data_IF_648573732422
#
_entry.id   IF_648573732422
#
_cell.length_a   1.000
_cell.length_b   1.000
_cell.length_c   1.000
_cell.angle_alpha   90.00
_cell.angle_beta   90.00
_cell.angle_gamma   90.00
#
_symmetry.space_group_name_H-M   'P 1'
#
loop_
_entity.id
_entity.type
_entity.pdbx_description
1 polymer ?
#
# COMPACT_ATOMS: atom_id res chain seq x y z
N UNK A 1 17.07 20.66 16.66
CA UNK A 1 16.10 19.38 15.53
C UNK A 1 15.73 18.26 16.47
N UNK A 2 15.01 18.04 16.58
CA UNK A 2 14.38 16.46 16.78
C UNK A 2 15.42 15.22 15.86
N UNK A 3 16.41 14.42 16.69
CA UNK A 3 16.56 13.22 15.71
C UNK A 3 15.36 12.67 14.88
N UNK A 4 15.86 12.29 13.62
CA UNK A 4 14.56 11.36 12.64
C UNK A 4 13.99 10.19 13.48
N UNK A 5 14.57 9.32 14.29
CA UNK A 5 14.21 8.13 14.96
C UNK A 5 13.42 8.91 16.30
N UNK A 6 13.63 9.94 16.55
CA UNK A 6 12.78 10.57 17.57
C UNK A 6 11.55 10.96 16.89
N UNK A 7 11.07 11.71 15.87
CA UNK A 7 10.28 11.42 14.96
C UNK A 7 9.72 10.63 14.41
N UNK A 8 10.07 9.80 14.21
CA UNK A 8 9.62 8.17 13.70
C UNK A 8 8.75 7.67 14.99
N UNK A 9 9.30 7.51 15.95
CA UNK A 9 8.76 6.93 17.10
C UNK A 9 7.44 7.88 17.70
N UNK A 10 7.53 9.09 17.50
CA UNK A 10 6.67 9.87 17.75
C UNK A 10 5.31 9.37 16.78
N UNK A 11 5.79 9.62 15.79
CA UNK A 11 4.79 9.21 13.99
C UNK A 11 4.11 7.99 14.88
N UNK A 12 4.97 7.04 14.93
CA UNK A 12 4.47 5.50 15.11
C UNK A 12 3.41 5.61 15.91
N UNK A 13 3.59 6.84 17.65
CA UNK A 13 2.76 6.56 18.57
C UNK A 13 1.68 6.95 18.21
N UNK A 14 1.57 8.30 17.33
CA UNK A 14 0.40 8.82 16.45
C UNK A 14 -0.22 7.77 15.81
N UNK A 15 0.50 7.47 15.20
CA UNK A 15 -0.25 6.34 14.10
C UNK A 15 -1.38 5.48 14.80
N UNK A 16 -0.88 4.34 16.29
CA UNK A 16 -1.33 3.67 16.63
C UNK A 16 -3.17 4.53 17.69
N UNK A 17 -2.24 5.63 18.00
CA UNK A 17 -3.78 6.43 18.48
C UNK A 17 -4.49 6.62 17.57
N UNK A 18 -4.21 6.67 15.96
CA UNK A 18 -5.32 7.25 15.20
C UNK A 18 -6.35 5.90 14.90
N UNK A 19 -5.59 5.09 14.46
CA UNK A 19 -6.13 3.98 13.94
C UNK A 19 -7.26 3.19 14.96
N UNK A 20 -6.89 3.42 16.94
CA UNK A 20 -7.79 3.25 17.85
C UNK A 20 -8.99 4.10 17.84
N UNK A 21 -8.51 5.33 17.44
CA UNK A 21 -9.83 6.34 17.55
C UNK A 21 -10.62 6.24 16.39
N UNK A 22 -10.10 5.93 15.09
CA UNK A 22 -10.61 5.94 14.04
C UNK A 22 -11.46 4.78 13.76
N UNK A 23 -11.35 3.80 14.92
CA UNK A 23 -11.97 2.03 15.30
C UNK A 23 -13.57 2.46 16.10
N UNK A 24 -13.12 3.82 16.99
CA UNK A 24 -14.30 4.25 17.80
C UNK A 24 -15.12 5.42 17.00
N UNK A 25 -14.67 6.06 16.61
CA UNK A 25 -15.82 7.10 16.03
C UNK A 25 -15.04 7.56 14.49
N UNK A 26 -15.03 6.51 13.38
CA UNK A 26 -14.14 6.74 12.17
C UNK A 26 -14.18 8.35 11.99
N UNK A 27 -15.55 8.51 11.17
CA UNK A 27 -15.40 9.79 10.57
C UNK A 27 -14.67 11.12 10.89
N UNK A 28 -15.23 11.27 12.34
CA UNK A 28 -14.69 12.11 12.71
C UNK A 28 -13.43 11.89 13.14
N UNK A 29 -13.10 11.30 13.65
CA UNK A 29 -11.45 10.92 13.86
C UNK A 29 -10.54 10.84 13.04
N UNK A 30 -11.31 10.84 11.69
CA UNK A 30 -10.41 10.56 10.59
C UNK A 30 -9.85 11.77 10.08
N UNK A 31 -11.32 12.96 10.00
CA UNK A 31 -10.80 14.51 9.81
C UNK A 31 -9.91 14.85 10.53
N UNK A 32 -10.31 14.85 11.96
CA UNK A 32 -9.28 15.33 13.10
C UNK A 32 -7.44 15.54 12.90
N UNK A 33 -7.75 13.74 12.50
CA UNK A 33 -6.41 13.53 12.17
C UNK A 33 -5.91 14.27 11.14
N UNK A 34 -6.68 13.99 9.95
CA UNK A 34 -5.95 14.94 8.55
C UNK A 34 -6.11 16.28 9.10
N UNK A 35 -6.66 17.31 9.52
CA UNK A 35 -6.66 18.58 9.77
C UNK A 35 -5.48 18.87 10.78
N UNK A 36 -5.35 18.31 12.02
CA UNK A 36 -3.89 18.28 12.62
C UNK A 36 -2.34 17.95 11.24
N UNK A 37 -2.61 16.61 11.03
CA UNK A 37 -1.18 16.64 9.74
C UNK A 37 -1.35 17.95 8.76
N UNK A 38 -2.61 18.62 8.17
CA UNK A 38 -2.69 19.73 7.67
C UNK A 38 -1.99 20.84 8.02
N UNK A 39 -1.85 20.93 8.92
CA UNK A 39 -1.43 22.26 10.23
C UNK A 39 -0.21 21.80 10.46
N UNK A 40 0.27 20.78 10.58
CA UNK A 40 1.65 20.64 11.06
C UNK A 40 2.57 20.32 9.77
N UNK A 41 1.95 20.30 8.68
CA UNK A 41 2.89 19.91 7.42
C UNK A 41 3.41 21.16 7.03
N UNK A 42 4.68 21.45 7.45
CA UNK A 42 5.60 22.45 7.02
C UNK A 42 6.11 22.79 5.24
N UNK A 43 5.93 21.25 4.56
CA UNK A 43 6.57 20.88 3.59
C UNK A 43 5.81 21.53 1.96
N UNK A 44 5.49 21.85 1.28
CA UNK A 44 4.31 22.32 0.34
C UNK A 44 3.59 21.12 -0.32
N UNK A 45 4.50 20.01 -0.49
CA UNK A 45 4.26 18.42 -0.82
C UNK A 45 2.83 17.88 0.05
N UNK A 46 3.36 18.28 1.31
CA UNK A 46 2.75 17.07 2.56
C UNK A 46 1.66 18.25 2.34
N UNK A 47 1.70 19.29 2.36
CA UNK A 47 0.23 20.10 2.45
C UNK A 47 -0.26 20.03 1.34
N UNK A 48 0.19 20.30 0.25
CA UNK A 48 -0.58 20.04 -0.73
C UNK A 48 -1.59 18.63 -0.68
N UNK A 49 -1.14 17.62 -0.24
CA UNK A 49 -1.63 15.96 0.02
C UNK A 49 -2.55 16.03 1.40
N UNK A 50 -2.32 16.99 1.93
CA UNK A 50 -3.64 17.03 3.30
C UNK A 50 -4.46 17.81 2.89
N UNK A 51 -4.27 18.98 2.57
CA UNK A 51 -5.31 20.44 1.77
C UNK A 51 -6.31 19.45 0.67
N UNK A 52 -5.95 18.60 0.06
CA UNK A 52 -6.78 17.11 -0.73
C UNK A 52 -7.24 16.48 -0.35
N UNK A 53 -6.55 15.77 0.84
CA UNK A 53 -7.81 14.65 1.50
C UNK A 53 -8.70 15.53 2.70
N UNK A 54 -8.02 17.08 2.85
CA UNK A 54 -9.52 17.69 3.26
C UNK A 54 -10.48 18.08 2.86
N UNK A 55 -10.23 18.34 1.54
CA UNK A 55 -11.54 18.40 0.80
C UNK A 55 -12.22 16.83 0.00
N UNK A 56 -11.47 15.81 0.00
CA UNK A 56 -12.24 14.61 -0.30
C UNK A 56 -13.32 14.21 0.85
N UNK A 57 -12.40 14.44 2.02
CA UNK A 57 -12.89 14.17 3.55
C UNK A 57 -14.25 14.90 4.08
N UNK A 58 -14.35 16.47 3.42
CA UNK A 58 -15.93 16.90 3.52
C UNK A 58 -16.99 16.24 3.21
N UNK A 59 -16.80 15.52 2.34
CA UNK A 59 -17.65 15.02 1.60
C UNK A 59 -18.04 13.56 2.70
N UNK A 60 -19.28 12.94 3.42
CA UNK A 60 -19.97 11.93 4.05
C UNK A 60 -20.11 10.83 3.31
N UNK A 61 -20.04 11.17 1.99
CA UNK A 61 -20.36 10.05 1.26
C UNK A 61 -19.01 9.29 -0.08
N UNK A 62 -18.09 9.85 0.77
CA UNK A 62 -16.75 9.55 0.01
C UNK A 62 -16.44 8.10 0.53
N UNK A 63 -15.96 7.90 -0.95
CA UNK A 63 -15.20 6.03 -0.82
C UNK A 63 -14.13 5.66 0.09
N UNK A 64 -13.34 7.00 0.29
CA UNK A 64 -11.93 6.58 1.34
C UNK A 64 -12.60 6.71 2.87
N UNK A 65 -13.64 7.04 3.22
CA UNK A 65 -14.85 6.45 4.47
C UNK A 65 -14.41 5.15 4.36
N UNK A 66 -15.26 4.48 3.39
CA UNK A 66 -15.38 3.16 3.52
C UNK A 66 -14.16 2.41 3.25
N UNK A 67 -13.33 2.89 2.35
CA UNK A 67 -11.88 1.84 2.04
C UNK A 67 -11.11 1.72 4.04
N UNK A 68 -11.06 3.46 4.16
CA UNK A 68 -10.40 3.31 5.63
C UNK A 68 -11.11 2.78 6.66
N UNK A 69 -12.21 2.95 7.07
CA UNK A 69 -13.10 1.77 7.88
C UNK A 69 -13.06 0.36 7.86
N UNK A 70 -13.12 0.10 6.14
CA UNK A 70 -12.64 -1.16 5.93
C UNK A 70 -11.23 -1.73 6.55
N UNK A 71 -10.56 -0.84 6.35
CA UNK A 71 -8.78 -1.25 6.36
C UNK A 71 -9.11 -1.27 8.08
N UNK A 72 -9.05 -0.20 8.69
CA UNK A 72 -8.90 -0.60 10.35
C UNK A 72 -9.98 -1.18 11.08
N UNK A 73 -10.90 -1.88 10.38
CA UNK A 73 -11.66 -2.99 10.93
C UNK A 73 -11.22 -4.24 10.41
N UNK A 74 -10.60 -4.63 9.03
CA UNK A 74 -9.98 -5.82 9.04
C UNK A 74 -8.55 -6.15 8.85
N UNK A 75 -7.87 -5.58 9.45
CA UNK A 75 -6.51 -5.17 9.67
C UNK A 75 -6.13 -5.56 10.85
N UNK A 76 -4.50 -5.68 11.29
CA UNK A 76 -4.09 -5.64 12.44
C UNK A 76 -3.65 -4.14 12.27
N UNK A 77 -3.77 -3.66 13.85
CA UNK A 77 -3.61 -2.82 14.06
C UNK A 77 -2.09 -2.44 13.84
N UNK A 78 -0.74 -3.12 14.37
CA UNK A 78 0.46 -3.41 14.49
C UNK A 78 1.39 -3.26 12.37
N UNK A 79 0.30 -3.69 11.83
CA UNK A 79 0.60 -4.14 10.17
C UNK A 79 -0.13 -2.51 9.89
N UNK A 80 -1.29 -2.15 10.09
CA UNK A 80 -1.17 -0.84 9.48
C UNK A 80 -0.64 0.43 9.96
N UNK A 81 -0.12 0.55 11.20
CA UNK A 81 0.59 1.58 11.53
C UNK A 81 2.13 1.44 10.92
N UNK A 82 3.11 0.20 11.04
CA UNK A 82 3.87 0.06 10.45
C UNK A 82 4.15 -0.02 8.75
N UNK A 83 3.19 -0.30 8.13
CA UNK A 83 3.23 -0.45 7.01
C UNK A 83 2.88 1.35 6.65
N UNK A 84 1.94 1.62 7.51
CA UNK A 84 1.92 3.29 6.91
C UNK A 84 2.94 4.54 7.12
N UNK A 85 3.70 3.98 7.96
CA UNK A 85 5.09 4.94 8.97
C UNK A 85 5.97 4.28 7.83
N UNK A 86 6.37 2.88 7.57
CA UNK A 86 7.30 3.01 6.41
C UNK A 86 7.32 3.64 5.22
N UNK A 87 5.75 3.22 4.59
CA UNK A 87 5.59 4.28 3.24
C UNK A 87 5.67 5.56 3.54
N UNK A 88 4.93 5.97 4.22
CA UNK A 88 4.76 7.55 3.97
C UNK A 88 6.08 8.42 4.43
N UNK A 89 6.58 7.63 6.10
CA UNK A 89 7.64 8.52 6.79
C UNK A 89 8.95 8.00 6.50
N UNK A 90 9.18 6.86 5.78
CA UNK A 90 10.49 6.07 5.25
C UNK A 90 10.59 6.51 4.16
N UNK A 91 9.81 5.81 3.33
CA UNK A 91 9.76 5.86 1.63
C UNK A 91 9.78 7.08 1.29
N UNK A 92 8.29 7.34 1.47
CA UNK A 92 8.07 8.73 0.60
C UNK A 92 8.45 10.32 1.39
N UNK A 93 8.62 10.52 2.12
CA UNK A 93 9.78 11.81 2.87
C UNK A 93 10.60 12.04 3.03
N UNK A 94 11.32 10.78 3.15
CA UNK A 94 12.82 10.66 3.68
C UNK A 94 13.56 10.62 2.27
N UNK A 95 13.10 9.86 1.40
CA UNK A 95 13.50 9.95 -0.10
C UNK A 95 13.45 10.94 -1.02
N UNK A 96 12.44 11.88 -1.19
CA UNK A 96 12.16 13.35 -1.01
C UNK A 96 13.11 14.34 -0.48
N UNK A 97 13.32 14.20 1.07
CA UNK A 97 13.92 14.81 1.69
C UNK A 97 15.64 14.92 1.15
N UNK A 98 16.37 13.52 0.84
CA UNK A 98 17.31 13.60 0.71
C UNK A 98 17.77 13.62 -1.12
N UNK A 99 16.91 13.73 -2.09
CA UNK A 99 16.84 13.72 -3.51
C UNK A 99 17.42 15.66 -3.48
N UNK A 100 16.33 15.93 -2.73
CA UNK A 100 16.85 17.76 -2.70
C UNK A 100 18.24 18.13 -2.16
N UNK A 101 18.77 17.35 -1.76
CA UNK A 101 20.45 17.23 -1.08
C UNK A 101 21.55 16.95 -1.43
N UNK A 102 20.87 16.20 -2.56
CA UNK A 102 22.19 15.88 -3.42
C UNK A 102 21.65 16.47 -4.87
N UNK A 103 21.99 17.16 -5.58
CA UNK A 103 22.71 18.23 -6.34
C UNK A 103 22.48 17.25 -8.10
N UNK A 104 21.14 16.97 -8.28
CA UNK A 104 20.47 16.29 -8.79
C UNK A 104 20.25 15.63 -9.43
N UNK A 105 20.77 14.02 -8.94
CA UNK A 105 20.61 13.03 -8.94
C UNK A 105 19.32 12.63 -8.07
N UNK A 106 18.20 12.24 -9.11
CA UNK A 106 16.91 11.68 -8.55
C UNK A 106 16.92 9.90 -8.35
N UNK A 107 17.21 9.93 -7.01
CA UNK A 107 16.68 8.72 -6.49
C UNK A 107 14.96 8.07 -6.46
N UNK A 108 15.34 6.89 -6.94
CA UNK A 108 13.79 5.80 -6.75
C UNK A 108 13.14 5.78 -5.41
N UNK A 109 12.24 6.25 -5.16
CA UNK A 109 11.33 5.69 -3.71
C UNK A 109 11.35 4.61 -3.50
N UNK A 110 11.15 3.73 -4.98
CA UNK A 110 10.61 2.38 -4.78
C UNK A 110 11.32 1.41 -5.51
N UNK A 111 11.55 0.11 -4.99
CA UNK A 111 12.15 -0.79 -5.88
C UNK A 111 11.97 -2.00 -6.57
N UNK A 112 11.77 -2.66 -7.06
CA UNK A 112 11.53 -3.69 -7.93
C UNK A 112 12.23 -4.70 -7.69
N UNK A 113 11.90 -5.88 -7.29
CA UNK A 113 12.81 -7.30 -7.43
C UNK A 113 11.97 -8.65 -7.41
N UNK A 114 12.35 -9.67 -7.27
CA UNK A 114 12.29 -11.39 -7.03
C UNK A 114 12.07 -12.05 -5.54
N UNK A 115 11.62 -12.32 -4.92
CA UNK A 115 12.14 -13.05 -3.32
C UNK A 115 12.69 -13.71 -3.49
N UNK A 116 13.11 -14.62 -4.80
CA UNK A 116 13.72 -15.64 -4.78
C UNK A 116 15.28 -15.41 -5.51
N UNK A 117 15.41 -14.13 -5.53
CA UNK A 117 16.65 -13.46 -5.47
C UNK A 117 17.85 -13.72 -4.55
N UNK A 118 18.86 -14.09 -5.07
CA UNK A 118 20.02 -14.83 -3.35
C UNK A 118 20.30 -13.38 -2.99
N UNK A 119 20.42 -12.04 -3.81
CA UNK A 119 21.21 -10.90 -3.67
C UNK A 119 20.18 -9.89 -2.74
N UNK A 120 18.93 -10.45 -2.47
CA UNK A 120 17.83 -9.93 -2.14
C UNK A 120 18.14 -8.76 -0.88
N UNK A 121 18.95 -9.64 -0.05
CA UNK A 121 18.91 -8.94 1.26
C UNK A 121 20.12 -7.85 0.96
N UNK A 122 21.10 -8.02 0.55
CA UNK A 122 22.30 -6.85 0.36
C UNK A 122 22.04 -6.17 -0.74
N UNK A 123 20.58 -5.89 -1.88
CA UNK A 123 19.99 -5.23 -2.20
C UNK A 123 19.59 -4.05 -1.20
N UNK A 124 18.03 -4.52 -0.48
CA UNK A 124 17.82 -4.08 0.86
C UNK A 124 18.91 -3.18 1.45
N UNK A 125 19.64 -3.79 1.73
CA UNK A 125 20.59 -2.93 2.39
C UNK A 125 21.23 -1.81 1.70
N UNK A 126 21.84 -1.80 0.85
CA UNK A 126 22.06 -0.97 0.11
C UNK A 126 21.14 0.63 -0.21
N UNK A 127 19.98 0.04 -0.79
CA UNK A 127 18.64 0.41 -1.03
C UNK A 127 18.57 1.63 0.15
N UNK A 128 18.61 1.02 1.21
CA UNK A 128 18.03 1.42 2.49
C UNK A 128 19.18 2.63 3.12
N UNK A 129 20.37 2.09 2.59
CA UNK A 129 21.85 3.17 2.77
C UNK A 129 21.67 4.62 2.20
N UNK A 130 21.03 4.15 0.77
CA UNK A 130 20.12 5.45 0.03
C UNK A 130 18.78 6.14 0.49
N UNK A 131 18.56 5.98 1.66
CA UNK A 131 17.49 6.08 1.83
C UNK A 131 16.05 5.69 0.86
N UNK A 132 16.00 4.51 0.17
CA UNK A 132 14.71 4.31 -0.37
C UNK A 132 14.32 2.49 0.31
N UNK A 133 13.45 2.84 1.05
CA UNK A 133 12.58 1.74 2.10
C UNK A 133 11.29 1.39 1.34
N UNK A 134 10.89 1.37 -0.38
CA UNK A 134 9.85 0.71 -1.03
C UNK A 134 9.94 -0.40 -1.90
N UNK A 135 9.62 -1.39 -1.95
CA UNK A 135 9.29 -2.34 -2.40
C UNK A 135 8.35 -3.32 -3.10
N UNK A 136 8.51 -3.68 -4.61
CA UNK A 136 7.50 -4.19 -4.86
C UNK A 136 8.50 -5.62 -5.31
N UNK A 137 8.06 -6.96 -4.44
CA UNK A 137 8.90 -8.04 -4.36
C UNK A 137 7.80 -9.16 -5.47
N UNK A 138 7.93 -9.83 -6.71
CA UNK A 138 7.56 -10.56 -7.22
C UNK A 138 7.96 -12.64 -6.50
N UNK A 139 6.64 -12.94 -5.56
CA UNK A 139 7.05 -14.14 -5.43
C UNK A 139 6.91 -14.63 -6.21
N UNK A 140 8.33 -14.73 -7.04
CA UNK A 140 8.00 -16.27 -8.01
C UNK A 140 7.90 -17.54 -7.80
N UNK A 141 8.22 -17.98 -6.48
CA UNK A 141 8.64 -19.32 -5.88
C UNK A 141 7.58 -18.86 -4.50
N UNK A 142 7.62 -20.46 -2.88
CA UNK A 142 7.00 -20.10 -2.23
C UNK A 142 8.25 -19.51 -1.31
N UNK A 143 7.77 -18.64 -0.79
CA UNK A 143 8.56 -17.55 0.38
C UNK A 143 9.02 -18.60 1.23
N UNK A 144 10.30 -18.85 1.72
CA UNK A 144 11.06 -20.14 2.81
C UNK A 144 10.50 -18.76 4.03
N UNK A 145 11.04 -19.42 5.10
CA UNK A 145 10.88 -19.19 5.99
C UNK A 145 12.29 -18.22 6.84
N UNK A 146 13.43 -18.40 5.81
CA UNK A 146 14.26 -17.59 5.64
C UNK A 146 14.19 -16.20 5.24
N UNK A 147 13.57 -15.88 4.01
CA UNK A 147 13.16 -14.66 3.32
C UNK A 147 12.15 -13.97 4.27
N UNK A 148 11.43 -14.92 4.96
CA UNK A 148 10.14 -14.12 5.94
C UNK A 148 11.15 -13.53 6.50
N UNK A 149 11.69 -13.89 7.21
CA UNK A 149 12.97 -13.62 8.36
C UNK A 149 13.69 -12.66 7.94
N UNK A 150 14.06 -12.84 6.95
CA UNK A 150 15.33 -11.24 6.18
C UNK A 150 13.76 -10.22 6.17
N UNK A 151 12.80 -10.22 5.46
CA UNK A 151 11.90 -9.13 4.75
C UNK A 151 11.51 -8.59 6.69
N UNK A 152 11.11 -9.06 7.58
CA UNK A 152 11.53 -9.22 8.87
C UNK A 152 11.99 -8.19 9.45
N UNK A 153 13.40 -8.60 8.72
CA UNK A 153 14.54 -7.79 9.73
C UNK A 153 14.46 -6.18 9.43
N UNK A 154 14.20 -6.10 7.95
CA UNK A 154 14.01 -4.63 7.41
C UNK A 154 13.06 -3.65 8.23
N UNK A 155 12.96 -3.32 9.30
CA UNK A 155 11.71 -2.47 9.92
C UNK A 155 11.28 -1.65 9.61
N UNK A 156 12.38 -0.84 9.25
CA UNK A 156 11.99 0.43 7.80
C UNK A 156 11.53 0.43 6.90
N UNK A 157 11.56 -0.90 6.09
CA UNK A 157 10.98 -1.37 4.43
C UNK A 157 9.71 -1.54 4.68
N UNK A 158 9.11 -0.83 3.32
CA UNK A 158 8.19 -1.60 3.38
C UNK A 158 7.56 -2.45 2.23
N UNK A 159 7.14 -3.46 2.28
CA UNK A 159 7.28 -4.79 1.05
C UNK A 159 5.91 -5.29 0.57
N UNK A 160 5.90 -4.33 -0.58
CA UNK A 160 4.84 -5.16 -1.68
C UNK A 160 4.74 -6.24 -2.41
N UNK A 161 4.43 -7.69 -1.61
CA UNK A 161 4.76 -8.60 -2.24
C UNK A 161 3.60 -9.06 -3.00
N UNK A 162 3.87 -9.67 -4.36
CA UNK A 162 3.23 -9.83 -5.31
C UNK A 162 3.23 -11.58 -5.28
N UNK A 163 1.65 -12.30 -4.94
CA UNK A 163 1.57 -13.33 -5.41
C UNK A 163 0.41 -13.38 -6.21
N UNK A 164 1.19 -14.71 -7.37
CA UNK A 164 -0.20 -15.47 -8.19
C UNK A 164 -1.37 -15.66 -6.97
N UNK A 165 -2.56 -15.09 -7.80
CA UNK A 165 -3.93 -15.66 -7.02
C UNK A 165 -4.39 -16.94 -6.50
N UNK A 166 -3.78 -17.41 -7.87
CA UNK A 166 -4.15 -19.53 -8.49
C UNK A 166 -2.51 -20.23 -7.61
N UNK A 167 -1.89 -19.79 -7.65
CA UNK A 167 -0.79 -20.18 -6.78
C UNK A 167 -0.54 -19.98 -5.30
N UNK A 168 -1.45 -18.97 -4.99
CA UNK A 168 -1.05 -19.34 -3.25
C UNK A 168 -1.50 -19.93 -2.45
N UNK A 169 -1.32 -20.52 -1.73
CA UNK A 169 -1.45 -21.38 -0.57
C UNK A 169 -1.02 -21.15 0.62
N UNK A 170 -1.93 -21.84 1.56
CA UNK A 170 -1.88 -21.58 3.04
C UNK A 170 -0.50 -21.36 3.53
N UNK A 171 0.33 -22.39 3.29
CA UNK A 171 1.41 -22.74 4.31
C UNK A 171 2.50 -21.05 3.71
N UNK A 172 2.21 -20.44 2.58
CA UNK A 172 2.86 -19.39 2.06
C UNK A 172 1.97 -18.12 3.31
N UNK A 173 0.71 -18.27 2.93
CA UNK A 173 -0.04 -16.98 3.96
C UNK A 173 0.25 -17.22 5.28
N UNK A 174 0.48 -18.36 6.10
CA UNK A 174 0.46 -18.60 7.45
C UNK A 174 2.15 -18.01 7.41
N UNK A 175 3.07 -17.90 6.70
CA UNK A 175 4.35 -17.48 6.98
C UNK A 175 4.59 -16.23 6.88
N UNK A 176 3.78 -15.45 6.02
CA UNK A 176 3.40 -13.81 5.84
C UNK A 176 2.54 -13.36 6.94
N UNK A 177 1.78 -13.96 7.45
CA UNK A 177 0.45 -13.27 8.24
C UNK A 177 0.93 -12.57 9.50
N UNK A 178 2.53 -12.85 9.60
CA UNK A 178 3.55 -12.72 11.02
C UNK A 178 4.05 -10.94 10.86
N UNK A 179 4.19 -10.63 9.23
CA UNK A 179 4.81 -9.47 8.57
C UNK A 179 4.10 -8.02 8.93
N UNK A 180 4.59 -7.40 9.54
CA UNK A 180 3.88 -6.38 10.29
C UNK A 180 4.25 -4.95 8.75
N UNK A 181 5.18 -5.22 8.14
CA UNK A 181 5.88 -4.45 7.14
C UNK A 181 6.05 -4.80 5.79
N UNK A 182 4.97 -6.50 6.03
CA UNK A 182 4.38 -6.68 4.33
C UNK A 182 2.80 -6.50 4.14
N UNK A 183 2.90 -6.10 2.52
CA UNK A 183 1.99 -5.68 2.36
C UNK A 183 1.27 -6.67 1.11
N UNK A 184 0.56 -7.94 1.07
CA UNK A 184 0.21 -8.81 0.42
C UNK A 184 -0.55 -8.51 -0.77
N UNK A 185 -0.32 -8.34 -2.15
CA UNK A 185 -1.03 -8.40 -3.76
C UNK A 185 -1.05 -9.61 -4.48
N UNK A 186 -2.26 -9.82 -4.43
CA UNK A 186 -3.14 -11.36 -4.89
C UNK A 186 -3.24 -10.56 -6.19
N UNK A 187 -2.54 -10.94 -7.29
CA UNK A 187 -2.41 -11.25 -8.93
C UNK A 187 -3.45 -11.97 -9.61
N UNK A 188 -4.09 -10.70 -10.16
CA UNK A 188 -5.34 -11.20 -11.24
C UNK A 188 -4.64 -10.66 -12.85
N UNK A 189 -4.63 -11.69 -13.53
CA UNK A 189 -4.00 -11.42 -14.97
C UNK A 189 -5.21 -11.30 -15.81
N UNK A 190 -6.19 -11.31 -15.48
CA UNK A 190 -7.35 -10.45 -16.28
C UNK A 190 -8.58 -9.97 -14.89
N UNK A 191 -9.19 -9.11 -14.98
CA UNK A 191 -10.33 -8.60 -14.05
C UNK A 191 -11.52 -9.18 -13.95
N UNK A 192 -10.93 -10.32 -13.55
CA UNK A 192 -12.24 -11.31 -12.80
C UNK A 192 -11.40 -12.15 -11.28
N UNK A 193 -12.32 -12.17 -10.35
CA UNK A 193 -12.09 -12.96 -9.56
C UNK A 193 -12.17 -14.57 -9.17
N UNK A 194 -11.26 -15.25 -9.60
CA UNK A 194 -11.46 -16.61 -9.45
C UNK A 194 -11.88 -17.16 -7.80
N UNK A 195 -12.53 -18.48 -8.53
CA UNK A 195 -12.64 -18.89 -6.79
C UNK A 195 -11.32 -19.04 -5.82
N UNK A 196 -10.16 -19.00 -6.25
CA UNK A 196 -8.92 -19.38 -5.66
C UNK A 196 -8.80 -17.70 -5.32
N UNK A 197 -9.05 -17.05 -5.73
CA UNK A 197 -8.22 -15.43 -4.82
C UNK A 197 -9.38 -15.42 -4.00
N UNK A 198 -10.99 -15.63 -4.43
CA UNK A 198 -11.51 -15.26 -3.13
C UNK A 198 -11.40 -16.13 -2.03
N UNK A 199 -10.86 -17.55 -2.06
CA UNK A 199 -10.18 -18.62 -1.11
C UNK A 199 -9.52 -17.83 -0.44
N UNK A 200 -8.33 -17.12 -1.23
CA UNK A 200 -6.89 -16.81 -0.74
C UNK A 200 -7.49 -15.31 -0.03
N UNK A 201 -7.98 -14.35 -0.45
CA UNK A 201 -8.77 -13.58 0.12
C UNK A 201 -9.23 -13.38 1.95
N UNK A 202 -10.20 -14.25 1.27
CA UNK A 202 -11.18 -14.45 3.21
C UNK A 202 -10.18 -14.91 3.89
N UNK A 203 -9.15 -15.76 3.34
CA UNK A 203 -7.97 -17.01 4.06
C UNK A 203 -6.82 -15.63 5.25
N UNK A 204 -7.06 -14.46 3.95
CA UNK A 204 -6.34 -13.41 4.69
C UNK A 204 -6.76 -12.52 6.03
N UNK A 205 -8.19 -12.18 4.94
CA UNK A 205 -9.04 -11.31 6.02
C UNK A 205 -9.23 -12.14 7.85
N UNK A 206 -8.87 -13.59 7.60
CA UNK A 206 -9.46 -14.51 8.91
C UNK A 206 -8.07 -13.64 9.47
N UNK A 207 -6.72 -13.65 9.21
CA UNK A 207 -5.66 -13.86 9.67
C UNK A 207 -5.51 -12.14 10.19
N UNK A 208 -6.45 -11.26 9.29
CA UNK A 208 -6.35 -9.81 9.85
C UNK A 208 -4.58 -8.97 8.89
N UNK A 209 -4.45 -9.73 7.87
CA UNK A 209 -3.44 -9.61 6.96
C UNK A 209 -3.60 -7.96 6.24
N UNK A 210 -3.06 -7.23 5.78
CA UNK A 210 -2.58 -6.20 5.02
C UNK A 210 -2.89 -6.85 3.80
N UNK A 211 -3.88 -6.84 2.53
CA UNK A 211 -3.66 -7.41 1.31
C UNK A 211 -4.47 -6.71 0.70
N UNK A 212 -4.42 -6.77 -0.76
CA UNK A 212 -5.49 -6.07 -2.24
C UNK A 212 -4.93 -7.12 -3.30
N UNK A 213 -5.39 -6.30 -4.04
CA UNK A 213 -5.32 -7.00 -5.49
C UNK A 213 -4.37 -5.93 -6.27
N UNK A 214 -4.00 -7.17 -6.82
CA UNK A 214 -3.09 -6.24 -8.61
C UNK A 214 -3.66 -6.73 -9.63
N UNK A 215 -4.58 -5.97 -10.44
CA UNK A 215 -4.96 -6.68 -11.86
C UNK A 215 -4.73 -5.91 -12.80
N UNK A 216 -4.06 -7.01 -13.43
CA UNK A 216 -3.66 -6.31 -15.16
C UNK A 216 -4.59 -6.48 -15.86
N UNK A 217 -4.19 -5.21 -16.24
CA UNK A 217 -5.37 -4.36 -17.31
C UNK A 217 -4.88 -4.47 -18.49
N UNK A 218 -5.56 -5.17 -19.89
CA UNK A 218 -5.43 -4.78 -21.54
C UNK A 218 -6.20 -4.04 -21.52
N UNK A 219 -5.72 -3.45 -22.83
CA UNK A 219 -6.92 -2.41 -23.77
C UNK A 219 -8.15 -2.67 -23.69
N UNK A 220 -8.10 -3.94 -23.79
CA UNK A 220 -9.13 -4.35 -24.11
C UNK A 220 -10.46 -4.28 -22.89
N UNK A 221 -9.88 -4.34 -21.36
CA UNK A 221 -10.56 -3.94 -20.64
C UNK A 221 -10.80 -2.91 -19.25
N UNK A 222 -9.93 -1.62 -20.63
CA UNK A 222 -9.52 -0.70 -19.55
C UNK A 222 -10.85 -0.06 -19.30
N UNK A 223 -12.28 0.00 -19.78
CA UNK A 223 -13.75 0.06 -19.34
C UNK A 223 -14.10 -0.46 -18.05
N UNK A 224 -13.71 -1.81 -17.61
CA UNK A 224 -13.85 -2.51 -16.74
C UNK A 224 -13.01 -1.99 -15.35
N UNK A 225 -12.04 -0.98 -15.15
CA UNK A 225 -11.38 -0.22 -14.28
C UNK A 225 -12.25 0.22 -13.29
N UNK A 226 -13.37 1.02 -14.32
CA UNK A 226 -14.77 1.27 -13.55
C UNK A 226 -15.92 1.26 -13.40
N UNK A 227 -15.88 0.06 -13.96
CA UNK A 227 -17.64 -0.78 -13.90
C UNK A 227 -17.84 -0.65 -12.52
N UNK A 228 -19.13 -0.61 -12.03
CA UNK A 228 -19.52 -0.96 -11.06
C UNK A 228 -19.68 -2.09 -10.21
N UNK A 229 -20.28 -3.06 -11.16
CA UNK A 229 -20.18 -4.42 -10.54
C UNK A 229 -18.75 -4.96 -10.47
N UNK A 230 -18.23 -4.95 -10.51
CA UNK A 230 -16.43 -5.15 -11.10
C UNK A 230 -15.83 -4.51 -9.46
N UNK A 231 -16.14 -3.21 -9.42
CA UNK A 231 -15.44 -2.62 -7.97
C UNK A 231 -16.63 -2.83 -7.23
N UNK A 232 -17.66 -3.33 -6.96
CA UNK A 232 -18.57 -4.24 -5.53
C UNK A 232 -17.61 -5.55 -5.43
N UNK A 233 -17.49 -6.40 -6.38
CA UNK A 233 -17.23 -7.40 -6.44
C UNK A 233 -15.48 -7.43 -5.55
N UNK A 234 -14.54 -6.34 -6.20
CA UNK A 234 -13.25 -6.18 -5.74
C UNK A 234 -13.31 -5.64 -4.46
N UNK A 235 -14.55 -5.10 -3.86
CA UNK A 235 -14.69 -4.69 -2.32
C UNK A 235 -15.46 -5.68 -1.66
N UNK A 236 -15.80 -6.50 -2.04
CA UNK A 236 -16.43 -7.51 -1.41
C UNK A 236 -14.98 -8.57 -0.55
N UNK A 237 -14.05 -8.79 -1.29
CA UNK A 237 -13.04 -9.89 -1.11
C UNK A 237 -11.79 -8.93 -0.65
N UNK A 238 -11.49 -7.58 -1.02
CA UNK A 238 -9.99 -6.68 -1.37
C UNK A 238 -10.08 -5.91 -0.47
N UNK A 239 -9.43 -5.06 0.33
CA UNK A 239 -8.92 -4.05 1.13
C UNK A 239 -8.86 -2.60 0.26
N UNK A 240 -8.30 -3.30 -0.95
CA UNK A 240 -7.54 -2.39 -1.77
C UNK A 240 -7.39 -2.89 -3.32
N UNK A 241 -7.44 -1.78 -4.51
CA UNK A 241 -7.05 -2.42 -5.71
C UNK A 241 -6.37 -1.69 -6.60
N UNK A 242 -4.78 -2.28 -6.89
CA UNK A 242 -4.04 -1.94 -7.62
C UNK A 242 -3.83 -2.32 -9.06
N UNK A 243 -3.94 -1.18 -10.28
CA UNK A 243 -3.96 -1.52 -11.68
C UNK A 243 -2.66 -1.50 -12.30
N UNK A 244 -2.52 -2.44 -13.36
CA UNK A 244 -1.09 -2.55 -13.30
C UNK A 244 -1.59 -2.60 -15.09
N UNK A 245 -0.52 -2.05 -16.13
CA UNK A 245 -1.27 -2.14 -17.61
C UNK A 245 -0.38 -3.39 -18.17
N UNK A 246 -0.96 -4.20 -19.06
CA UNK A 246 -0.60 -5.01 -20.11
C UNK A 246 0.49 -4.14 -21.07
N UNK A 247 1.27 -5.08 -21.62
CA UNK A 247 1.76 -4.72 -22.92
C UNK A 247 1.06 -3.81 -23.68
N UNK A 248 0.18 -4.99 -24.39
CA UNK A 248 -1.14 -4.22 -25.22
C UNK A 248 -2.21 -3.13 -25.33
N UNK A 249 -1.92 -2.41 -23.75
CA UNK A 249 -2.44 -1.23 -23.70
C UNK A 249 -1.31 0.05 -23.82
N UNK A 250 -1.68 0.74 -24.75
CA UNK A 250 -0.87 2.47 -25.07
C UNK A 250 -1.25 2.87 -23.82
N UNK A 251 -0.24 4.44 -24.22
CA UNK A 251 -0.06 5.20 -23.32
C UNK A 251 -1.35 6.20 -23.04
N UNK A 252 -2.12 6.05 -23.84
CA UNK A 252 -3.19 7.24 -24.16
C UNK A 252 -4.23 6.26 -23.52
N UNK A 253 -4.53 5.28 -24.04
CA UNK A 253 -5.89 4.28 -22.84
C UNK A 253 -5.16 3.89 -21.64
N UNK A 254 -4.12 4.10 -21.27
CA UNK A 254 -3.80 4.12 -19.51
C UNK A 254 -4.11 5.16 -19.24
N UNK A 255 -3.64 6.40 -19.51
CA UNK A 255 -4.22 8.07 -19.16
C UNK A 255 -5.45 8.02 -18.93
N UNK A 256 -6.13 7.31 -20.17
CA UNK A 256 -7.50 8.02 -20.28
C UNK A 256 -8.54 7.12 -18.61
N UNK A 257 -7.95 5.62 -18.81
CA UNK A 257 -8.81 4.64 -17.75
C UNK A 257 -8.09 5.45 -16.20
N UNK A 258 -6.77 6.10 -15.71
CA UNK A 258 -6.40 6.74 -14.79
C UNK A 258 -7.06 7.80 -14.64
N UNK A 259 -7.27 8.79 -15.02
CA UNK A 259 -8.25 9.88 -15.34
C UNK A 259 -9.69 10.01 -14.78
N UNK A 260 -10.36 8.46 -15.55
CA UNK A 260 -11.68 7.78 -15.13
C UNK A 260 -11.74 7.40 -13.75
N UNK A 261 -10.74 6.34 -13.39
CA UNK A 261 -10.80 5.90 -12.25
C UNK A 261 -10.39 7.29 -11.13
N UNK A 262 -9.83 8.27 -11.06
CA UNK A 262 -9.33 9.54 -10.05
C UNK A 262 -11.25 10.20 -10.30
N UNK A 263 -11.63 10.11 -11.25
CA UNK A 263 -13.33 11.07 -11.27
C UNK A 263 -14.12 10.18 -10.91
N UNK A 264 -14.37 8.68 -10.59
CA UNK A 264 -15.10 7.81 -10.08
C UNK A 264 -14.63 7.86 -7.84
N UNK A 265 -13.62 7.99 -8.08
CA UNK A 265 -13.18 8.14 -6.83
C UNK A 265 -13.20 9.62 -5.93
N UNK A 266 -13.83 10.67 -6.75
CA UNK A 266 -13.75 12.24 -6.46
C UNK A 266 -14.98 12.82 -6.41
N UNK A 267 -15.67 11.90 -7.21
CA UNK A 267 -17.02 12.54 -8.22
C UNK A 267 -17.92 11.29 -6.96
#
# INVERSE_FOLDING_TARGET
>A
KPDLESSRSFAMTLAHRAVRDVRRDGFRQLRNYVDMCALLAQRPDLKRFFDHAQTVLQRTDSLYYKLINNLVAQVNEDAICTAGINLGFDAIISCASNNRKQNGETRSWLNVGFCSAPELDDAIIQAEAGSSYAWVLYADEDLTPKTVAMLQSHTHSVFFVLFDAQKFNEATMERVAGCNNVITLLCLHEPEITTEACRAANAMRSKQMFYGFLVEMGRADAAQAVNTDWLDVLAQYGLFCVYTRKPDMDQRTADAMYRQIVHSRIG
#
